data_IF_568624033800
#
_entry.id   IF_568624033800
#
_cell.length_a   1.000
_cell.length_b   1.000
_cell.length_c   1.000
_cell.angle_alpha   90.00
_cell.angle_beta   90.00
_cell.angle_gamma   90.00
#
_symmetry.space_group_name_H-M   'P 1'
#
loop_
_entity.id
_entity.type
_entity.pdbx_description
1 polymer ?
#
# COMPACT_ATOMS: atom_id res chain seq x y z
N UNK A 1 38.70 32.04 7.94
CA UNK A 1 37.37 31.68 9.15
C UNK A 1 36.90 31.07 7.32
N UNK A 2 36.75 29.82 7.79
CA UNK A 2 36.17 28.81 8.13
C UNK A 2 35.05 28.01 7.41
N UNK A 3 34.91 27.51 6.80
CA UNK A 3 34.07 26.63 6.44
C UNK A 3 33.07 25.72 7.18
N UNK A 4 31.92 25.93 8.04
CA UNK A 4 31.64 25.33 8.74
C UNK A 4 30.71 24.13 7.55
N UNK A 5 31.68 22.90 8.16
CA UNK A 5 31.10 21.63 8.00
C UNK A 5 29.89 21.46 8.69
N UNK A 6 28.68 21.11 7.87
CA UNK A 6 27.43 20.61 8.29
C UNK A 6 27.60 19.16 8.76
N UNK A 7 27.73 18.48 9.76
CA UNK A 7 27.56 17.43 9.86
C UNK A 7 26.54 16.80 9.37
N UNK A 8 26.63 15.61 8.35
CA UNK A 8 26.35 14.45 7.41
C UNK A 8 25.45 13.70 8.64
N UNK A 9 23.89 13.29 8.60
CA UNK A 9 23.57 12.61 9.94
C UNK A 9 23.99 10.86 9.33
N UNK A 10 24.85 10.79 9.78
CA UNK A 10 25.25 9.18 9.59
C UNK A 10 23.74 7.93 10.16
N UNK A 11 23.34 7.30 9.08
CA UNK A 11 22.21 6.38 9.69
C UNK A 11 22.91 5.13 10.22
N UNK A 12 23.75 5.34 11.16
CA UNK A 12 24.03 4.18 12.31
C UNK A 12 23.22 3.01 12.21
N UNK A 13 22.91 1.75 11.56
CA UNK A 13 22.18 1.18 12.27
C UNK A 13 22.93 0.04 12.12
N UNK A 14 23.95 -0.54 12.83
CA UNK A 14 24.67 -1.32 12.79
C UNK A 14 24.01 -2.74 12.39
N UNK A 15 24.91 -3.85 11.61
CA UNK A 15 24.25 -5.13 11.33
C UNK A 15 24.14 -6.05 12.49
N UNK A 16 23.18 -6.81 12.88
CA UNK A 16 23.28 -7.46 14.38
C UNK A 16 24.27 -8.39 13.74
N UNK A 17 25.26 -9.04 15.09
CA UNK A 17 25.93 -9.38 15.46
C UNK A 17 25.81 -10.95 15.06
N UNK A 18 25.91 -12.57 14.79
CA UNK A 18 25.09 -13.58 14.39
C UNK A 18 24.48 -14.07 16.10
N UNK A 19 25.50 -13.70 16.92
CA UNK A 19 25.00 -14.25 17.91
C UNK A 19 23.77 -13.50 19.07
N UNK A 20 23.71 -11.79 18.86
CA UNK A 20 22.75 -11.09 18.59
C UNK A 20 21.20 -11.80 17.41
N UNK A 21 21.57 -12.64 16.51
CA UNK A 21 20.14 -12.76 15.63
C UNK A 21 20.01 -13.82 16.62
N UNK A 22 21.03 -15.15 16.95
CA UNK A 22 20.60 -16.14 17.56
C UNK A 22 19.50 -16.42 18.94
N UNK A 23 20.28 -15.33 19.83
CA UNK A 23 19.56 -14.72 20.73
C UNK A 23 18.09 -14.16 20.57
N UNK A 24 17.84 -13.36 19.38
CA UNK A 24 16.44 -13.33 18.91
C UNK A 24 15.06 -13.49 19.09
N UNK A 25 14.25 -13.09 19.97
CA UNK A 25 13.20 -14.07 19.75
C UNK A 25 12.41 -14.27 18.22
N UNK A 26 12.23 -13.48 17.60
CA UNK A 26 12.29 -13.88 15.81
C UNK A 26 13.08 -14.67 15.29
N UNK A 27 14.33 -15.12 15.35
CA UNK A 27 14.92 -16.55 15.52
C UNK A 27 14.80 -17.70 16.12
N UNK A 28 14.34 -17.62 17.45
CA UNK A 28 13.81 -18.90 18.17
C UNK A 28 12.25 -19.01 17.87
N UNK A 29 11.47 -17.83 17.33
CA UNK A 29 10.25 -18.59 17.01
C UNK A 29 10.85 -18.98 15.21
N UNK A 30 11.12 -18.87 14.28
CA UNK A 30 11.62 -19.60 13.37
C UNK A 30 11.72 -20.69 13.04
N UNK A 31 12.94 -20.65 14.11
CA UNK A 31 13.29 -22.16 14.22
C UNK A 31 12.45 -22.68 14.48
N UNK A 32 11.34 -22.72 15.51
CA UNK A 32 10.24 -23.72 15.76
C UNK A 32 9.39 -24.20 15.00
N UNK A 33 9.01 -22.97 13.49
CA UNK A 33 7.64 -22.66 13.03
C UNK A 33 7.52 -22.64 11.68
N UNK A 34 9.20 -21.92 11.04
CA UNK A 34 9.34 -21.77 9.52
C UNK A 34 10.82 -21.66 9.12
N UNK A 35 11.76 -21.57 9.95
CA UNK A 35 13.00 -21.50 9.52
C UNK A 35 13.60 -22.65 8.57
N UNK A 36 14.24 -22.21 7.29
CA UNK A 36 14.62 -23.55 6.37
C UNK A 36 15.47 -24.62 6.91
N UNK A 37 16.18 -24.30 7.81
CA UNK A 37 16.96 -25.31 8.54
C UNK A 37 16.93 -26.35 9.48
N UNK A 38 15.30 -25.89 9.98
CA UNK A 38 14.59 -26.82 11.04
C UNK A 38 13.60 -27.32 11.21
N UNK A 39 13.26 -27.74 9.08
CA UNK A 39 12.45 -28.08 8.98
C UNK A 39 11.73 -29.41 9.14
N UNK A 40 12.30 -30.33 9.76
CA UNK A 40 11.85 -31.72 10.36
C UNK A 40 11.30 -31.74 11.94
N UNK A 41 11.61 -30.24 12.53
CA UNK A 41 11.29 -30.26 13.86
C UNK A 41 9.61 -28.71 14.36
N UNK A 42 9.49 -28.41 12.99
CA UNK A 42 8.46 -27.26 13.18
C UNK A 42 7.44 -28.18 13.44
N UNK A 43 6.76 -27.08 14.46
CA UNK A 43 5.55 -27.31 15.00
C UNK A 43 4.26 -27.26 14.07
N UNK A 44 2.97 -27.01 14.32
CA UNK A 44 2.07 -27.03 13.27
C UNK A 44 1.82 -25.44 13.17
N UNK A 45 1.02 -25.08 12.12
CA UNK A 45 0.48 -23.32 12.05
C UNK A 45 -0.35 -22.82 13.01
N UNK A 46 0.08 -22.36 13.86
CA UNK A 46 -0.59 -21.43 15.02
C UNK A 46 -0.87 -19.34 14.28
N UNK A 47 -2.14 -19.59 14.00
CA UNK A 47 -2.62 -18.36 13.65
C UNK A 47 -2.08 -17.31 15.02
N UNK A 48 -2.05 -17.62 16.93
CA UNK A 48 -1.56 -16.96 17.28
C UNK A 48 -0.41 -15.98 17.05
N UNK A 49 0.71 -16.87 16.35
CA UNK A 49 1.87 -16.83 16.65
C UNK A 49 2.21 -15.32 15.38
N UNK A 50 1.44 -15.42 14.65
CA UNK A 50 1.20 -14.05 13.71
C UNK A 50 0.62 -12.89 14.18
N UNK A 51 -0.36 -13.15 14.68
CA UNK A 51 -1.18 -11.95 15.79
C UNK A 51 -0.24 -11.83 16.90
N UNK A 52 0.44 -12.23 17.72
CA UNK A 52 1.85 -12.08 18.28
C UNK A 52 2.96 -11.10 17.97
N UNK A 53 3.22 -11.97 16.47
CA UNK A 53 4.32 -10.96 15.76
C UNK A 53 4.09 -10.29 15.63
N UNK A 54 3.03 -9.53 15.13
CA UNK A 54 2.78 -8.34 14.25
C UNK A 54 2.10 -7.18 15.49
N UNK A 55 1.48 -7.82 17.13
CA UNK A 55 1.80 -6.87 17.58
C UNK A 55 3.09 -6.66 18.65
N UNK A 56 3.64 -7.29 18.82
CA UNK A 56 4.62 -7.21 19.64
C UNK A 56 6.35 -7.07 19.05
N UNK A 57 6.13 -7.42 17.59
CA UNK A 57 7.49 -7.33 16.94
C UNK A 57 7.28 -6.06 15.86
N UNK A 58 6.30 -6.18 15.17
CA UNK A 58 5.65 -4.99 13.90
C UNK A 58 5.28 -3.66 14.63
N UNK A 59 4.28 -3.97 15.41
CA UNK A 59 2.93 -2.53 16.05
C UNK A 59 3.96 -2.09 17.39
N UNK A 60 4.39 -2.89 18.26
CA UNK A 60 5.52 -2.20 19.41
C UNK A 60 6.73 -1.47 18.98
N UNK A 61 7.05 -2.06 17.88
CA UNK A 61 8.41 -1.34 17.29
C UNK A 61 8.36 -0.23 16.60
N UNK A 62 6.89 0.32 16.38
CA UNK A 62 6.37 1.02 15.64
C UNK A 62 7.06 0.96 13.59
N UNK A 63 7.22 -0.31 13.70
CA UNK A 63 7.59 -0.46 12.29
C UNK A 63 9.07 -0.17 12.46
N UNK A 64 9.78 -0.86 13.06
CA UNK A 64 11.02 -0.98 12.98
C UNK A 64 11.90 -1.70 11.74
N UNK A 65 12.70 -0.80 10.99
CA UNK A 65 12.93 -1.44 9.69
C UNK A 65 14.28 -2.94 10.25
N UNK A 66 14.24 -2.86 11.45
CA UNK A 66 15.55 -3.82 12.26
C UNK A 66 14.50 -5.29 12.38
N UNK A 67 13.36 -4.99 12.95
CA UNK A 67 12.90 -6.39 13.08
C UNK A 67 12.02 -6.49 11.98
N UNK A 68 11.43 -5.99 10.96
CA UNK A 68 11.05 -6.26 9.49
C UNK A 68 12.43 -7.39 8.68
N UNK A 69 13.61 -6.52 8.92
CA UNK A 69 14.28 -7.29 8.43
C UNK A 69 14.62 -8.74 9.02
N UNK A 70 14.48 -8.83 9.91
CA UNK A 70 14.42 -9.74 10.99
C UNK A 70 13.52 -11.03 10.58
N UNK A 71 12.02 -10.48 10.31
CA UNK A 71 11.11 -11.66 9.74
C UNK A 71 11.32 -12.05 8.30
N UNK A 72 11.69 -10.61 7.22
CA UNK A 72 11.94 -11.23 6.22
C UNK A 72 13.40 -12.24 5.71
N UNK A 73 14.12 -11.76 6.52
CA UNK A 73 15.29 -12.66 6.29
C UNK A 73 14.91 -14.40 6.88
N UNK A 74 14.34 -14.69 7.73
CA UNK A 74 13.75 -15.90 8.31
C UNK A 74 12.82 -16.56 6.89
N UNK A 75 12.42 -15.96 6.05
CA UNK A 75 11.31 -16.33 5.25
C UNK A 75 10.35 -16.44 5.87
N UNK A 76 9.91 -15.36 6.41
CA UNK A 76 8.16 -15.79 7.09
C UNK A 76 7.28 -15.48 5.99
N UNK A 77 7.84 -14.94 4.86
CA UNK A 77 6.03 -14.58 3.82
C UNK A 77 6.22 -15.92 3.42
N UNK A 78 7.45 -16.78 2.99
CA UNK A 78 7.35 -17.59 1.84
C UNK A 78 6.63 -18.54 3.01
N UNK A 79 7.23 -19.40 4.54
CA UNK A 79 7.29 -20.54 4.73
C UNK A 79 6.21 -20.18 6.37
N UNK A 80 5.89 -19.03 6.32
CA UNK A 80 4.56 -19.04 7.59
C UNK A 80 3.79 -18.07 7.03
N UNK A 81 3.43 -16.83 6.66
CA UNK A 81 2.07 -16.80 6.24
C UNK A 81 1.80 -17.15 5.05
N UNK A 82 2.31 -16.75 3.89
CA UNK A 82 1.09 -17.27 2.75
C UNK A 82 0.69 -18.67 2.15
N UNK A 83 1.31 -19.56 2.61
CA UNK A 83 1.23 -21.14 2.70
C UNK A 83 -0.04 -21.13 3.47
N UNK A 84 0.01 -20.54 4.45
CA UNK A 84 -1.01 -20.65 5.92
C UNK A 84 -2.26 -19.43 5.73
N UNK A 85 -2.20 -18.68 4.50
CA UNK A 85 -3.09 -17.65 4.41
C UNK A 85 -4.78 -18.01 3.70
N UNK A 86 -5.69 -18.12 5.00
CA UNK A 86 -6.83 -18.85 4.06
C UNK A 86 -7.95 -17.23 3.98
N UNK A 87 -8.35 -16.36 3.04
CA UNK A 87 -9.30 -15.34 2.99
C UNK A 87 -10.31 -15.39 4.56
N UNK A 88 -10.90 -16.08 4.20
CA UNK A 88 -12.27 -16.71 5.57
C UNK A 88 -11.78 -16.55 7.07
N UNK A 89 -10.17 -17.06 7.29
CA UNK A 89 -10.24 -16.70 8.82
C UNK A 89 -8.70 -16.25 8.69
N UNK A 90 -8.57 -15.26 8.08
CA UNK A 90 -6.87 -14.41 7.98
C UNK A 90 -7.02 -13.44 8.73
N UNK A 91 -6.78 -13.17 9.86
CA UNK A 91 -6.94 -12.23 10.87
C UNK A 91 -6.41 -10.46 9.84
N UNK A 92 -6.42 -9.83 10.42
CA UNK A 92 -6.00 -8.18 10.43
C UNK A 92 -4.35 -8.34 10.41
N UNK A 93 -4.07 -9.26 11.22
CA UNK A 93 -2.53 -9.16 11.78
C UNK A 93 -1.72 -9.80 10.58
N UNK A 94 -2.27 -10.80 10.10
CA UNK A 94 -1.97 -11.79 8.95
C UNK A 94 -1.71 -10.80 8.03
N UNK A 95 -2.75 -10.73 7.71
CA UNK A 95 -2.73 -9.31 6.17
C UNK A 95 -1.77 -8.55 6.13
N UNK A 96 -1.98 -7.78 7.62
CA UNK A 96 -0.77 -6.52 7.61
C UNK A 96 0.71 -7.35 7.54
N UNK A 97 0.86 -8.36 8.19
CA UNK A 97 2.52 -9.00 8.39
C UNK A 97 2.83 -9.24 6.61
N UNK A 98 1.14 -9.81 5.53
CA UNK A 98 1.75 -10.18 4.49
C UNK A 98 2.53 -9.15 3.22
N UNK A 99 2.06 -7.92 4.12
CA UNK A 99 1.99 -6.71 3.16
C UNK A 99 3.24 -6.14 3.77
N UNK A 100 3.54 -6.00 5.13
CA UNK A 100 4.75 -5.54 5.43
C UNK A 100 6.04 -6.46 5.10
N UNK A 101 5.71 -7.83 5.01
CA UNK A 101 6.74 -8.36 4.63
C UNK A 101 7.04 -8.15 3.31
N UNK A 102 6.02 -7.91 2.16
CA UNK A 102 6.00 -7.43 0.57
C UNK A 102 7.07 -5.98 0.41
N UNK A 103 6.71 -5.42 0.92
CA UNK A 103 7.23 -3.56 1.21
C UNK A 103 8.99 -3.98 1.04
N UNK A 104 8.90 -4.54 2.33
CA UNK A 104 10.35 -4.99 2.87
C UNK A 104 11.38 -6.07 1.91
N UNK A 105 10.53 -6.76 0.75
CA UNK A 105 11.16 -7.23 -0.59
C UNK A 105 11.21 -6.78 -1.29
N UNK A 106 10.67 -5.35 -1.24
CA UNK A 106 11.02 -4.18 -2.76
C UNK A 106 12.02 -3.53 -2.09
N UNK A 107 12.14 -3.23 -0.95
CA UNK A 107 12.70 -2.78 -0.11
C UNK A 107 14.35 -3.03 -0.52
N UNK A 108 14.39 -4.49 -0.41
CA UNK A 108 15.52 -4.97 -0.37
C UNK A 108 16.21 -5.49 -1.50
N UNK A 109 15.09 -4.94 -2.58
CA UNK A 109 15.58 -5.47 -4.07
C UNK A 109 15.28 -7.06 -4.55
N UNK A 110 14.37 -7.95 -3.81
CA UNK A 110 14.26 -9.34 -3.89
C UNK A 110 13.39 -9.79 -4.41
N UNK A 111 13.45 -10.92 -4.65
CA UNK A 111 11.99 -11.75 -5.52
C UNK A 111 10.70 -11.78 -4.61
N UNK A 112 9.41 -10.93 -5.11
CA UNK A 112 8.37 -11.03 -4.30
C UNK A 112 7.11 -11.70 -4.67
N UNK A 113 7.10 -11.84 -6.02
CA UNK A 113 5.44 -12.88 -6.26
C UNK A 113 5.51 -14.27 -6.61
N UNK A 114 7.10 -14.97 -6.63
CA UNK A 114 7.12 -16.19 -6.72
C UNK A 114 6.15 -16.69 -5.79
N UNK A 115 6.73 -15.99 -4.22
CA UNK A 115 5.37 -17.19 -3.20
C UNK A 115 4.08 -16.84 -3.59
N UNK A 116 3.60 -16.03 -4.13
CA UNK A 116 2.02 -15.69 -4.82
C UNK A 116 2.00 -16.57 -6.02
N UNK A 117 2.55 -16.55 -6.79
CA UNK A 117 2.50 -17.19 -7.98
C UNK A 117 2.26 -19.07 -7.99
N UNK A 118 3.49 -19.48 -6.52
CA UNK A 118 3.21 -21.12 -5.96
C UNK A 118 1.73 -21.21 -5.74
N UNK A 119 1.10 -20.31 -5.05
CA UNK A 119 0.34 -20.82 -4.29
C UNK A 119 -1.20 -19.38 -4.84
N UNK A 120 -1.65 -19.28 -5.96
CA UNK A 120 -2.58 -17.92 -6.02
C UNK A 120 -3.79 -17.87 -5.59
N UNK A 121 -4.70 -19.05 -5.18
CA UNK A 121 -5.67 -18.79 -4.87
C UNK A 121 -6.49 -18.23 -4.18
N UNK A 122 -5.56 -17.34 -3.04
CA UNK A 122 -6.11 -16.79 -2.02
C UNK A 122 -5.61 -15.40 -2.36
N UNK A 123 -4.76 -15.26 -3.44
CA UNK A 123 -4.34 -13.92 -4.19
C UNK A 123 -5.51 -12.62 -4.25
N UNK A 124 -6.49 -13.00 -4.89
CA UNK A 124 -7.84 -11.81 -5.18
C UNK A 124 -8.47 -11.95 -4.18
N UNK A 125 -8.45 -12.68 -3.09
CA UNK A 125 -9.33 -12.18 -1.47
C UNK A 125 -8.10 -11.40 -0.88
N UNK A 126 -7.20 -11.69 -0.69
CA UNK A 126 -6.11 -11.12 -0.10
C UNK A 126 -6.00 -9.52 -0.14
N UNK A 127 -5.68 -9.20 -1.70
CA UNK A 127 -5.82 -8.33 -2.68
C UNK A 127 -7.09 -7.64 -1.74
N UNK A 128 -7.97 -7.74 -1.87
CA UNK A 128 -9.66 -7.10 -1.68
C UNK A 128 -9.64 -7.00 -0.17
N UNK A 129 -9.09 -7.48 0.86
CA UNK A 129 -8.52 -7.73 2.07
C UNK A 129 -8.00 -6.21 2.42
N UNK A 130 -6.98 -5.72 1.37
CA UNK A 130 -5.90 -4.48 1.51
C UNK A 130 -6.62 -3.39 0.50
N UNK A 131 -7.72 -3.53 -0.22
CA UNK A 131 -8.47 -2.13 -0.41
C UNK A 131 -9.44 -1.94 0.62
N UNK A 132 -9.91 -3.02 1.12
CA UNK A 132 -10.63 -2.32 2.24
C UNK A 132 -10.24 -2.08 3.65
N UNK A 133 -9.11 -1.97 3.84
CA UNK A 133 -8.04 -1.65 5.16
C UNK A 133 -7.53 -0.53 4.49
N UNK A 134 -7.05 -0.06 3.79
CA UNK A 134 -7.03 1.03 2.76
C UNK A 134 -7.58 2.33 3.21
N UNK A 135 -9.39 2.01 3.22
CA UNK A 135 -10.53 2.74 3.21
C UNK A 135 -10.87 2.72 4.67
N UNK A 136 -10.51 2.08 5.29
CA UNK A 136 -10.96 2.15 6.91
C UNK A 136 -10.76 3.31 7.53
N UNK A 137 -11.55 3.51 8.24
CA UNK A 137 -12.14 5.30 8.70
C UNK A 137 -10.78 5.69 9.96
N UNK A 138 -10.02 4.95 10.13
CA UNK A 138 -9.16 5.10 11.34
C UNK A 138 -8.47 6.47 10.81
N UNK A 139 -8.65 7.82 11.46
CA UNK A 139 -8.01 8.81 11.61
C UNK A 139 -7.35 9.03 12.49
N UNK A 140 -6.96 8.21 13.70
CA UNK A 140 -5.86 8.29 14.54
C UNK A 140 -4.45 7.95 14.10
N UNK A 141 -3.78 8.81 14.71
CA UNK A 141 -2.35 9.22 14.20
C UNK A 141 -1.17 7.98 14.69
N UNK A 142 -1.87 7.07 15.12
CA UNK A 142 -0.71 5.57 15.60
C UNK A 142 -1.22 4.73 14.28
N UNK A 143 -2.34 4.61 13.63
CA UNK A 143 -2.61 4.02 12.40
C UNK A 143 -2.23 4.46 11.13
N UNK A 144 -1.86 5.33 10.90
CA UNK A 144 -0.96 6.03 9.82
C UNK A 144 0.33 4.82 9.30
N UNK A 145 0.81 4.72 10.31
CA UNK A 145 1.70 3.47 9.85
C UNK A 145 1.01 2.37 8.94
N UNK A 146 0.01 1.25 9.64
CA UNK A 146 -0.26 0.88 8.68
C UNK A 146 -0.98 1.56 7.48
N UNK A 147 -1.80 2.41 7.72
CA UNK A 147 -2.15 3.20 6.18
C UNK A 147 -0.80 3.43 5.00
N UNK A 148 -0.03 4.08 5.78
CA UNK A 148 1.76 4.17 4.87
C UNK A 148 1.58 3.12 4.22
N UNK A 149 1.71 1.75 4.67
CA UNK A 149 2.28 0.43 4.35
C UNK A 149 1.09 -0.21 3.47
N UNK A 150 -0.02 0.06 3.59
CA UNK A 150 -0.77 -0.15 2.37
C UNK A 150 -0.70 0.37 1.45
N UNK A 151 -0.98 1.74 1.03
CA UNK A 151 -0.20 2.74 0.25
C UNK A 151 1.08 2.10 -0.78
N UNK A 152 1.54 1.76 0.14
CA UNK A 152 3.11 1.77 -0.79
C UNK A 152 3.20 0.20 -1.09
N UNK A 153 2.49 -0.75 -0.71
CA UNK A 153 2.00 -2.33 -0.93
C UNK A 153 0.85 -1.82 -2.58
N UNK A 154 0.34 -0.96 -2.06
CA UNK A 154 -0.47 -0.94 -3.26
C UNK A 154 0.24 -0.23 -4.56
N UNK A 155 0.88 0.38 -4.56
CA UNK A 155 2.10 0.90 -5.56
C UNK A 155 3.01 0.34 -5.96
N UNK A 156 3.34 -0.94 -5.42
CA UNK A 156 4.50 -1.90 -5.94
C UNK A 156 3.07 -2.34 -6.37
N UNK A 157 2.32 -2.83 -6.61
CA UNK A 157 1.16 -3.47 -7.29
C UNK A 157 0.79 -3.32 -8.83
N UNK A 158 0.58 -1.75 -8.68
CA UNK A 158 0.70 -1.05 -9.81
C UNK A 158 1.96 -0.85 -11.03
N UNK A 159 3.12 -0.78 -9.80
CA UNK A 159 4.40 -0.66 -10.78
C UNK A 159 4.43 -2.28 -11.16
N UNK A 160 3.70 -3.05 -10.84
CA UNK A 160 4.18 -4.72 -11.34
C UNK A 160 2.92 -5.00 -12.44
N UNK A 161 2.18 -4.23 -12.90
CA UNK A 161 1.54 -4.76 -13.97
C UNK A 161 1.77 -5.68 -14.98
N UNK A 162 3.19 -5.93 -15.10
CA UNK A 162 3.90 -7.43 -16.04
C UNK A 162 3.34 -8.85 -15.50
N UNK A 163 3.85 -8.70 -14.06
CA UNK A 163 3.01 -10.04 -13.43
C UNK A 163 1.57 -10.22 -13.68
N UNK A 164 1.08 -11.12 -14.58
CA UNK A 164 -0.07 -12.06 -14.55
C UNK A 164 -1.25 -11.81 -13.49
N UNK A 165 -0.30 -12.50 -12.24
CA UNK A 165 -1.44 -12.25 -10.79
C UNK A 165 -1.76 -11.25 -10.66
N UNK A 166 -0.96 -10.34 -10.50
CA UNK A 166 -1.03 -8.81 -9.76
C UNK A 166 -2.16 -8.06 -10.70
N UNK A 167 -1.72 -8.27 -11.94
CA UNK A 167 -2.25 -7.59 -13.67
C UNK A 167 -3.96 -7.80 -13.23
N UNK A 168 -4.00 -8.66 -13.16
CA UNK A 168 -6.07 -9.17 -13.24
C UNK A 168 -6.46 -8.48 -11.95
N UNK A 169 -6.20 -8.21 -10.44
CA UNK A 169 -6.46 -7.42 -9.71
C UNK A 169 -6.40 -5.38 -9.63
N UNK A 170 -5.16 -5.16 -10.33
CA UNK A 170 -4.75 -3.82 -10.08
C UNK A 170 -5.52 -3.37 -11.32
N UNK A 171 -5.92 -4.18 -13.01
CA UNK A 171 -6.45 -3.60 -13.87
C UNK A 171 -8.11 -3.27 -13.29
N UNK A 172 -8.93 -3.74 -12.67
CA UNK A 172 -9.70 -3.54 -12.46
C UNK A 172 -10.17 -2.11 -11.98
N UNK A 173 -9.61 -1.36 -10.76
CA UNK A 173 -9.50 -0.03 -10.39
C UNK A 173 -9.23 1.19 -11.45
N UNK A 174 -8.36 0.60 -12.94
CA UNK A 174 -8.33 1.66 -13.66
C UNK A 174 -8.44 1.69 -14.85
N UNK A 175 -9.51 0.98 -14.93
CA UNK A 175 -10.35 0.67 -15.95
C UNK A 175 -11.61 1.40 -16.28
N UNK A 176 -12.00 1.73 -17.38
CA UNK A 176 -13.19 2.74 -17.96
C UNK A 176 -14.42 2.91 -17.06
N UNK A 177 -14.52 1.61 -16.34
CA UNK A 177 -15.47 1.81 -15.49
C UNK A 177 -15.38 2.50 -13.93
N UNK A 178 -14.09 2.66 -13.74
CA UNK A 178 -13.84 3.76 -12.99
C UNK A 178 -14.22 5.28 -13.19
N UNK A 179 -14.72 5.54 -14.18
CA UNK A 179 -15.65 6.54 -14.54
C UNK A 179 -17.23 6.81 -13.90
N UNK A 180 -17.92 5.59 -13.17
CA UNK A 180 -18.75 5.66 -12.31
C UNK A 180 -18.57 6.67 -11.34
N UNK A 181 -17.48 7.20 -10.72
CA UNK A 181 -17.14 8.05 -9.65
C UNK A 181 -17.23 9.09 -10.40
N UNK A 182 -16.82 9.92 -11.59
CA UNK A 182 -16.95 11.34 -12.12
C UNK A 182 -18.17 11.70 -12.37
N UNK A 183 -18.66 13.26 -12.08
CA UNK A 183 -19.60 13.67 -12.46
C UNK A 183 -20.57 13.69 -13.40
N UNK A 184 -21.57 13.31 -13.40
CA UNK A 184 -22.36 13.17 -14.84
C UNK A 184 -21.96 13.92 -16.00
N UNK A 185 -22.03 15.23 -15.68
CA UNK A 185 -21.92 16.60 -16.34
C UNK A 185 -20.67 15.95 -17.01
N UNK A 186 -19.69 16.62 -16.46
CA UNK A 186 -18.05 15.96 -16.62
C UNK A 186 -17.66 14.42 -17.67
N UNK A 187 -18.20 13.39 -17.01
CA UNK A 187 -18.88 12.20 -17.74
C UNK A 187 -19.00 12.24 -19.36
N UNK A 188 -20.07 13.11 -18.92
CA UNK A 188 -20.74 13.46 -21.12
C UNK A 188 -20.05 13.85 -21.43
N UNK A 189 -19.17 15.39 -20.98
CA UNK A 189 -18.53 15.54 -21.51
C UNK A 189 -16.90 14.94 -22.53
N UNK A 190 -16.48 14.06 -21.59
CA UNK A 190 -15.71 13.00 -21.69
C UNK A 190 -15.97 12.16 -23.25
N UNK A 191 -17.52 11.42 -22.71
CA UNK A 191 -17.95 10.47 -23.99
C UNK A 191 -18.54 11.96 -25.47
N UNK A 192 -18.57 12.87 -25.32
CA UNK A 192 -18.68 13.61 -26.22
C UNK A 192 -16.92 13.77 -27.14
N UNK A 193 -16.44 14.43 -26.57
CA UNK A 193 -15.13 14.43 -27.00
C UNK A 193 -14.48 12.51 -27.29
N UNK A 194 -15.01 11.88 -26.91
CA UNK A 194 -14.51 10.69 -27.48
C UNK A 194 -15.50 9.68 -27.74
N UNK A 195 -16.91 9.67 -28.21
CA UNK A 195 -17.58 8.86 -28.44
C UNK A 195 -17.53 7.28 -28.56
N UNK A 196 -16.40 6.47 -28.92
CA UNK A 196 -16.50 5.19 -28.33
C UNK A 196 -16.30 4.64 -27.59
N UNK A 197 -15.89 5.23 -26.21
CA UNK A 197 -16.07 5.07 -25.00
C UNK A 197 -17.17 5.29 -24.55
N UNK A 198 -18.08 6.02 -25.02
CA UNK A 198 -19.83 5.87 -24.47
C UNK A 198 -20.21 4.06 -24.76
N UNK A 199 -19.75 3.81 -26.11
CA UNK A 199 -20.27 2.71 -26.89
C UNK A 199 -19.78 1.51 -25.60
N UNK A 200 -18.41 1.27 -25.60
CA UNK A 200 -18.10 0.51 -24.10
C UNK A 200 -18.81 0.82 -22.93
N UNK A 201 -18.51 1.95 -22.45
CA UNK A 201 -19.41 1.96 -21.39
C UNK A 201 -20.78 1.74 -20.94
N UNK A 202 -21.81 1.44 -22.14
CA UNK A 202 -22.93 1.06 -21.97
C UNK A 202 -22.77 -0.65 -22.16
N UNK A 203 -21.75 -1.16 -22.64
CA UNK A 203 -21.32 -2.63 -22.64
C UNK A 203 -20.89 -3.04 -21.57
N UNK A 204 -19.73 -2.17 -20.72
CA UNK A 204 -19.55 -2.78 -19.55
C UNK A 204 -20.83 -3.01 -18.83
N UNK A 205 -21.65 -1.97 -18.82
CA UNK A 205 -22.85 -1.49 -17.90
C UNK A 205 -23.79 -2.77 -17.90
N UNK A 206 -23.93 -3.09 -19.00
CA UNK A 206 -24.99 -4.20 -19.66
C UNK A 206 -24.62 -5.69 -19.01
N UNK A 207 -23.05 -5.97 -18.83
CA UNK A 207 -22.64 -7.36 -18.29
C UNK A 207 -22.54 -7.43 -17.06
N UNK A 208 -22.65 -6.07 -16.37
CA UNK A 208 -22.40 -6.48 -14.97
C UNK A 208 -23.66 -7.43 -14.45
N UNK A 209 -23.14 -8.33 -13.89
CA UNK A 209 -23.57 -9.12 -12.93
C UNK A 209 -24.93 -8.66 -11.80
N UNK A 210 -26.18 -8.01 -12.05
CA UNK A 210 -26.72 -7.61 -10.60
C UNK A 210 -26.57 -7.96 -9.57
N UNK A 211 -25.96 -9.07 -9.04
CA UNK A 211 -25.82 -9.88 -7.51
C UNK A 211 -24.70 -9.03 -7.05
N UNK A 212 -23.24 -8.86 -8.27
CA UNK A 212 -22.27 -8.50 -7.79
C UNK A 212 -22.47 -6.89 -8.01
N UNK A 213 -23.09 -5.67 -8.56
CA UNK A 213 -23.63 -4.92 -8.59
C UNK A 213 -22.62 -3.87 -7.29
N UNK A 214 -23.06 -4.07 -6.47
CA UNK A 214 -22.51 -3.43 -5.42
C UNK A 214 -21.05 -4.05 -4.96
N UNK A 215 -20.60 -4.94 -4.75
CA UNK A 215 -18.98 -4.71 -5.13
C UNK A 215 -18.50 -4.36 -6.34
N UNK A 216 -18.79 -4.39 -7.60
CA UNK A 216 -18.18 -3.55 -8.42
C UNK A 216 -18.33 -2.48 -8.67
N UNK A 217 -19.60 -1.29 -7.83
CA UNK A 217 -19.46 -0.48 -7.65
C UNK A 217 -18.51 0.15 -6.41
N UNK A 218 -18.01 -0.69 -6.15
CA UNK A 218 -17.50 -0.27 -4.53
C UNK A 218 -16.02 -0.43 -5.48
N UNK A 219 -15.53 -1.40 -6.02
CA UNK A 219 -13.88 -1.92 -6.66
C UNK A 219 -13.98 -0.30 -7.51
N UNK A 220 -14.99 0.03 -8.19
CA UNK A 220 -14.79 1.31 -9.44
C UNK A 220 -15.05 2.60 -8.98
N UNK A 221 -15.02 2.96 -7.65
CA UNK A 221 -14.59 3.90 -6.88
C UNK A 221 -13.94 3.99 -5.56
N UNK A 222 -12.82 2.32 -5.59
CA UNK A 222 -11.70 2.55 -4.72
C UNK A 222 -10.69 4.09 -4.81
N UNK A 223 -10.47 4.02 -5.73
CA UNK A 223 -9.66 5.04 -6.27
C UNK A 223 -9.96 6.64 -5.89
N UNK A 224 -11.42 7.13 -6.44
CA UNK A 224 -12.16 7.93 -5.72
C UNK A 224 -12.23 8.41 -4.51
N UNK A 225 -12.56 7.42 -3.83
CA UNK A 225 -12.45 7.37 -2.23
C UNK A 225 -11.27 7.37 -1.57
N UNK A 226 -10.40 6.84 -2.23
CA UNK A 226 -8.78 6.64 -1.56
C UNK A 226 -8.31 8.09 -1.92
N UNK A 227 -8.60 8.70 -2.55
CA UNK A 227 -7.78 10.37 -2.78
C UNK A 227 -8.92 11.43 -1.91
N UNK A 228 -10.31 10.95 -1.69
CA UNK A 228 -10.77 11.54 -0.87
C UNK A 228 -10.30 11.41 0.73
N UNK A 229 -10.21 10.30 0.95
CA UNK A 229 -9.99 9.95 2.30
C UNK A 229 -8.39 11.14 2.61
N UNK A 230 -6.81 10.42 1.39
CA UNK A 230 -6.38 11.59 1.70
C UNK A 230 -5.91 13.23 1.55
N UNK A 231 -7.03 13.66 1.07
CA UNK A 231 -7.85 15.49 0.90
C UNK A 231 -7.90 15.54 2.64
N UNK A 232 -9.04 14.22 2.93
CA UNK A 232 -9.01 14.58 4.10
C UNK A 232 -8.33 14.76 5.47
N UNK A 233 -7.11 13.64 5.18
CA UNK A 233 -6.11 13.68 6.17
C UNK A 233 -4.96 15.15 5.95
N UNK A 234 -4.86 15.36 4.55
CA UNK A 234 -4.06 16.65 4.33
C UNK A 234 -4.82 18.17 5.13
N UNK A 235 -5.75 17.61 4.79
CA UNK A 235 -6.61 19.31 5.62
C UNK A 235 -6.64 18.95 7.13
N UNK A 236 -6.55 17.83 7.68
CA UNK A 236 -6.20 18.06 9.23
C UNK A 236 -4.47 18.11 9.76
N UNK A 237 -3.68 18.64 8.63
CA UNK A 237 -2.50 19.03 9.06
C UNK A 237 -2.61 20.62 9.18
N UNK A 238 -2.09 21.13 10.41
CA UNK A 238 -1.89 22.61 10.76
C UNK A 238 -1.12 23.44 10.06
N UNK A 239 -0.98 24.58 10.18
CA UNK A 239 0.08 25.46 9.45
C UNK A 239 1.07 25.69 10.66
N UNK A 240 0.82 25.84 11.94
CA UNK A 240 1.83 26.60 12.80
C UNK A 240 2.46 25.33 14.02
N UNK A 241 1.21 24.70 14.06
CA UNK A 241 1.27 23.30 15.45
C UNK A 241 2.10 22.52 15.23
N UNK A 242 2.42 21.57 16.01
CA UNK A 242 3.20 20.33 15.53
C UNK A 242 2.32 19.31 14.89
N UNK A 243 2.76 18.66 13.98
CA UNK A 243 2.28 17.73 13.15
C UNK A 243 3.01 16.14 13.38
N UNK A 244 2.16 15.21 13.56
CA UNK A 244 2.87 13.60 13.77
C UNK A 244 3.55 13.69 12.30
N UNK A 245 4.83 13.19 12.14
CA UNK A 245 5.32 12.68 11.03
C UNK A 245 4.72 11.73 10.47
N UNK A 246 3.98 10.62 10.72
CA UNK A 246 3.21 9.83 9.96
C UNK A 246 1.89 10.05 9.42
N UNK A 247 1.48 11.41 9.38
CA UNK A 247 0.91 12.06 8.31
C UNK A 247 1.81 12.77 7.42
N UNK A 248 2.51 13.03 7.49
CA UNK A 248 3.36 13.96 6.47
C UNK A 248 3.83 12.87 5.77
N UNK A 249 4.50 11.41 6.49
CA UNK A 249 4.64 10.30 5.38
C UNK A 249 3.70 9.59 4.68
N UNK A 250 2.83 9.53 5.05
CA UNK A 250 1.17 9.45 4.32
C UNK A 250 0.92 10.29 2.87
N UNK A 251 0.93 11.23 3.32
CA UNK A 251 0.54 12.23 2.18
C UNK A 251 1.86 12.27 1.44
N UNK A 252 3.36 11.72 1.59
CA UNK A 252 4.13 11.77 0.39
C UNK A 252 4.19 10.48 0.33
N UNK A 253 3.94 9.43 0.60
CA UNK A 253 3.65 7.97 -0.17
C UNK A 253 2.11 7.96 -0.90
N UNK A 254 1.46 8.70 -0.57
CA UNK A 254 0.28 8.93 -1.53
C UNK A 254 0.57 9.76 -2.35
N UNK A 255 1.56 10.90 -2.99
CA UNK A 255 1.72 11.17 -3.86
C UNK A 255 2.55 10.59 -4.85
N UNK A 256 3.60 9.52 -4.24
CA UNK A 256 4.02 8.82 -5.24
C UNK A 256 2.91 7.27 -5.95
N UNK A 257 2.21 7.42 -5.08
CA UNK A 257 1.50 6.43 -5.67
C UNK A 257 0.74 6.89 -6.86
N UNK A 258 0.04 8.54 -6.51
CA UNK A 258 -0.77 9.22 -7.37
C UNK A 258 0.51 9.64 -9.03
N UNK A 259 1.44 9.84 -8.79
CA UNK A 259 2.54 10.08 -10.08
C UNK A 259 2.66 8.82 -10.74
N UNK A 260 3.01 7.27 -9.75
CA UNK A 260 3.76 6.21 -10.80
C UNK A 260 2.11 5.60 -11.60
N UNK A 261 0.96 6.44 -10.57
CA UNK A 261 -0.31 5.90 -11.75
C UNK A 261 -0.32 6.89 -12.91
N UNK A 262 -0.10 7.78 -12.93
CA UNK A 262 -0.05 9.10 -14.29
C UNK A 262 1.43 8.69 -14.88
N UNK A 263 2.43 8.62 -14.61
CA UNK A 263 3.53 7.90 -15.24
C UNK A 263 3.31 6.97 -16.54
N UNK A 264 2.33 5.62 -16.22
CA UNK A 264 2.18 4.72 -17.12
C UNK A 264 0.92 5.27 -17.98
N UNK A 265 0.95 5.15 -19.35
CA UNK A 265 -0.33 5.18 -20.08
C UNK A 265 -1.56 4.05 -19.73
N UNK A 266 -1.27 2.54 -19.21
CA UNK A 266 -2.46 2.01 -19.11
C UNK A 266 -3.09 2.49 -17.59
N UNK A 267 -2.39 2.91 -16.74
CA UNK A 267 -3.26 3.48 -15.35
C UNK A 267 -3.29 4.85 -15.50
N UNK A 268 -2.72 5.38 -16.26
CA UNK A 268 -3.50 7.06 -16.46
C UNK A 268 -4.73 7.70 -17.31
N UNK A 269 -4.60 6.21 -18.18
CA UNK A 269 -5.66 6.32 -19.22
C UNK A 269 -6.80 7.43 -18.71
N UNK A 270 -7.40 6.29 -17.92
CA UNK A 270 -8.76 6.85 -17.51
C UNK A 270 -9.25 7.74 -16.19
N UNK A 271 -7.74 7.05 -15.66
CA UNK A 271 -7.88 8.11 -13.77
C UNK A 271 -7.10 9.06 -13.96
N UNK A 272 -6.47 9.91 -14.86
CA UNK A 272 -6.49 11.65 -15.02
C UNK A 272 -7.46 11.91 -14.86
N UNK A 273 -8.66 11.53 -15.46
CA UNK A 273 -9.95 12.15 -15.80
C UNK A 273 -10.80 11.90 -14.31
N UNK A 274 -10.18 11.10 -13.52
CA UNK A 274 -11.07 11.08 -12.51
C UNK A 274 -10.75 12.12 -11.03
N UNK A 275 -9.01 11.65 -11.25
CA UNK A 275 -8.29 13.14 -10.94
C UNK A 275 -8.25 14.06 -10.64
N UNK A 276 -8.51 14.37 -12.04
CA UNK A 276 -8.93 16.16 -12.54
C UNK A 276 -10.24 16.54 -11.85
N UNK A 277 -11.30 15.37 -12.04
CA UNK A 277 -12.36 15.67 -11.27
C UNK A 277 -12.49 15.91 -9.93
N UNK A 278 -11.52 15.37 -9.22
CA UNK A 278 -11.45 15.43 -7.64
C UNK A 278 -10.85 16.70 -7.38
N UNK A 279 -9.74 17.51 -8.41
CA UNK A 279 -9.23 18.89 -7.81
C UNK A 279 -7.82 18.35 -7.11
N UNK A 280 -7.56 17.92 -7.29
CA UNK A 280 -6.28 16.92 -6.56
C UNK A 280 -5.31 17.81 -5.71
N UNK A 281 -4.78 17.81 -7.38
CA UNK A 281 -3.34 18.93 -7.71
C UNK A 281 -3.72 20.54 -6.56
N UNK A 282 -4.75 20.85 -7.03
CA UNK A 282 -5.09 22.17 -6.42
C UNK A 282 -5.31 22.13 -5.08
N UNK A 283 -5.80 21.02 -4.53
CA UNK A 283 -6.24 21.19 -3.19
C UNK A 283 -5.06 20.42 -2.46
N UNK A 284 -3.77 20.00 -3.18
CA UNK A 284 -2.37 19.35 -2.68
C UNK A 284 -1.79 20.97 -2.70
N UNK A 285 -1.74 21.95 -3.85
CA UNK A 285 -1.24 23.36 -3.90
C UNK A 285 -1.66 24.51 -2.72
N UNK A 286 -2.83 24.32 -2.46
CA UNK A 286 -3.39 25.28 -1.37
C UNK A 286 -3.41 24.39 -0.04
N UNK A 287 -2.31 23.56 0.26
CA UNK A 287 -2.49 22.62 1.70
C UNK A 287 -1.77 23.41 2.28
N UNK A 288 -1.75 23.43 3.83
CA UNK A 288 -0.57 23.34 4.48
C UNK A 288 0.49 23.27 4.61
N UNK A 289 0.23 21.98 4.44
CA UNK A 289 2.06 21.15 4.31
C UNK A 289 3.19 21.52 3.61
N UNK A 290 2.25 22.21 2.13
CA UNK A 290 3.16 23.27 1.64
C UNK A 290 4.23 24.26 1.94
N UNK A 291 3.41 24.65 3.18
CA UNK A 291 3.94 25.93 3.89
C UNK A 291 4.69 25.82 4.83
N UNK A 292 4.86 24.03 5.47
CA UNK A 292 5.75 24.02 6.44
C UNK A 292 7.25 23.64 5.99
N UNK A 293 8.57 23.29 6.93
CA UNK A 293 9.41 23.21 6.59
C UNK A 293 9.13 21.58 6.63
N UNK A 294 8.57 20.86 6.83
CA UNK A 294 8.50 19.48 6.90
C UNK A 294 7.93 18.75 5.79
N UNK A 295 7.34 19.77 5.10
CA UNK A 295 6.48 19.62 3.69
C UNK A 295 7.25 19.29 2.69
N UNK A 296 8.68 19.98 2.46
CA UNK A 296 9.58 19.92 1.57
C UNK A 296 9.74 19.15 0.84
N UNK A 297 9.98 17.54 0.77
CA UNK A 297 9.71 16.45 0.28
C UNK A 297 8.32 16.10 -0.69
N UNK A 298 7.11 16.79 0.56
CA UNK A 298 5.94 16.67 -0.18
C UNK A 298 5.78 17.36 -1.58
N UNK A 299 6.35 18.95 -1.50
CA UNK A 299 6.36 20.03 -2.38
C UNK A 299 7.13 19.20 -3.50
N UNK A 300 8.68 18.49 -3.06
CA UNK A 300 9.20 18.49 -4.55
C UNK A 300 8.46 17.53 -5.53
N UNK A 301 7.94 16.21 -4.84
CA UNK A 301 6.88 14.72 -4.95
C UNK A 301 5.95 16.09 -6.16
N UNK A 302 5.23 16.87 -5.15
CA UNK A 302 3.86 17.50 -6.18
C UNK A 302 4.57 18.32 -7.48
N UNK A 303 5.90 18.64 -7.84
CA UNK A 303 6.87 19.42 -9.17
C UNK A 303 6.49 18.42 -10.03
N UNK A 304 6.78 17.23 -10.08
CA UNK A 304 7.49 16.45 -11.02
C UNK A 304 5.55 16.01 -11.62
N UNK A 305 4.31 16.68 -11.61
CA UNK A 305 3.23 16.41 -11.72
C UNK A 305 2.96 17.60 -12.68
#
# INVERSE_FOLDING_TARGET
MENQNVPSIKSNNPAPTVEQINADKITQLANKYWAPHTTDIHLPFNSQIVDDIYIQEICASKFSIRRIMMLEFSQYLENFLWPNYHVESATRAHTMSIVVMVNEKFRERVQVWEAFEKNPTHFAGFFQKVLEACLEESIMDFDLKEQTALIVFLNHCFNSMEVPLVREEVKRLVSLSMWISLQEGRRELEFKKYPKWRKYWKVIRKKDNPELKEKLEWERKFLHRLMIKFMTILETIPLEEPVFPDKIRYCERFLELIIDLEALLPTRRFFNTVMDDCHLVVRCQLSNLLHRSEGGLFGQVLILY
#
